data_IF_091089501416
#
_entry.id   IF_091089501416
#
_cell.length_a   1.000
_cell.length_b   1.000
_cell.length_c   1.000
_cell.angle_alpha   90.00
_cell.angle_beta   90.00
_cell.angle_gamma   90.00
#
_symmetry.space_group_name_H-M   'P 1'
#
loop_
_entity.id
_entity.type
_entity.pdbx_description
1 polymer ?
#
# COMPACT_ATOMS: atom_id res chain seq x y z
N UNK A 1 -92.15 11.25 -27.26
CA UNK A 1 -90.54 11.26 -27.71
C UNK A 1 -89.40 11.34 -26.24
N UNK A 2 -89.05 10.41 -25.93
CA UNK A 2 -88.23 10.68 -24.80
C UNK A 2 -86.82 10.39 -24.81
N UNK A 3 -86.29 11.18 -24.37
CA UNK A 3 -84.15 11.50 -25.03
C UNK A 3 -84.28 10.90 -23.41
N UNK A 4 -83.41 9.71 -23.52
CA UNK A 4 -82.58 8.98 -23.07
C UNK A 4 -81.28 9.79 -23.02
N UNK A 5 -80.88 10.24 -21.85
CA UNK A 5 -79.33 10.52 -21.28
C UNK A 5 -78.68 9.69 -20.93
N UNK A 6 -77.34 9.32 -21.46
CA UNK A 6 -76.60 8.55 -20.62
C UNK A 6 -75.18 8.88 -20.02
N UNK A 7 -74.98 9.08 -19.32
CA UNK A 7 -73.69 9.50 -18.22
C UNK A 7 -72.65 9.01 -18.75
N UNK A 8 -71.32 10.20 -19.12
CA UNK A 8 -70.30 9.52 -19.45
C UNK A 8 -69.93 9.48 -18.41
N UNK A 9 -68.86 8.31 -17.95
CA UNK A 9 -68.18 7.66 -17.33
C UNK A 9 -66.98 8.44 -17.09
N UNK A 10 -66.20 9.08 -16.42
CA UNK A 10 -64.55 9.84 -16.49
C UNK A 10 -63.56 8.53 -15.95
N UNK A 11 -63.47 7.58 -16.50
CA UNK A 11 -61.97 7.08 -16.51
C UNK A 11 -61.09 7.86 -16.32
N UNK A 12 -60.51 8.09 -15.25
CA UNK A 12 -59.67 8.93 -14.54
C UNK A 12 -58.17 7.38 -14.68
N UNK A 13 -57.08 7.14 -15.74
CA UNK A 13 -56.17 6.36 -15.63
C UNK A 13 -55.38 7.05 -14.06
N UNK A 14 -55.10 6.28 -12.81
CA UNK A 14 -54.05 6.08 -12.15
C UNK A 14 -52.84 6.13 -12.48
N UNK A 15 -51.93 6.99 -12.76
CA UNK A 15 -50.61 6.88 -13.24
C UNK A 15 -49.94 6.66 -11.87
N UNK A 16 -49.92 5.42 -11.23
CA UNK A 16 -48.88 4.74 -10.79
C UNK A 16 -47.67 5.29 -10.93
N UNK A 17 -47.55 6.25 -10.62
CA UNK A 17 -45.40 6.68 -10.47
C UNK A 17 -45.26 5.67 -9.19
N UNK A 18 -44.43 4.77 -10.00
CA UNK A 18 -43.35 4.07 -8.88
C UNK A 18 -42.36 4.60 -8.71
N UNK A 19 -42.32 5.73 -7.50
CA UNK A 19 -41.06 6.14 -6.88
C UNK A 19 -40.48 5.07 -6.74
N UNK A 20 -39.48 4.52 -7.84
CA UNK A 20 -38.13 3.54 -6.57
C UNK A 20 -36.97 4.21 -6.25
N UNK A 21 -37.20 3.55 -5.19
CA UNK A 21 -36.36 4.49 -4.39
C UNK A 21 -35.16 4.72 -4.32
N UNK A 22 -34.37 5.75 -4.71
CA UNK A 22 -33.16 6.33 -5.07
C UNK A 22 -32.13 5.12 -4.31
N UNK A 23 -31.91 4.26 -4.93
CA UNK A 23 -30.65 3.64 -3.77
C UNK A 23 -29.55 4.54 -4.09
N UNK A 24 -28.69 5.06 -2.76
CA UNK A 24 -28.13 5.89 -2.38
C UNK A 24 -26.87 4.63 -2.71
N UNK A 25 -26.28 4.57 -3.65
CA UNK A 25 -25.14 4.19 -3.98
C UNK A 25 -24.25 3.52 -2.45
N UNK A 26 -23.72 1.95 -2.48
CA UNK A 26 -23.06 2.06 -1.55
C UNK A 26 -21.67 2.62 -0.93
N UNK A 27 -21.52 3.45 -0.18
CA UNK A 27 -20.53 4.57 -0.10
C UNK A 27 -19.71 3.42 0.84
N UNK A 28 -18.37 3.03 0.25
CA UNK A 28 -17.04 2.43 0.88
C UNK A 28 -16.01 3.06 1.22
N UNK A 29 -15.40 3.66 2.63
CA UNK A 29 -14.27 4.55 2.79
C UNK A 29 -12.68 3.77 2.23
N UNK A 30 -12.11 4.43 1.55
CA UNK A 30 -10.76 4.13 2.14
C UNK A 30 -9.29 5.19 2.46
N UNK A 31 -9.38 4.85 3.86
CA UNK A 31 -8.05 5.33 4.15
C UNK A 31 -6.80 4.81 4.39
N UNK A 32 -6.21 5.48 3.84
CA UNK A 32 -4.87 5.16 3.39
C UNK A 32 -4.04 5.51 4.76
N UNK A 33 -2.20 5.23 5.28
CA UNK A 33 -1.66 5.55 6.38
C UNK A 33 -1.20 6.79 5.80
N UNK A 34 -0.77 6.97 4.77
CA UNK A 34 -0.01 8.35 4.25
C UNK A 34 -0.60 9.14 3.10
N UNK A 35 -0.63 10.11 2.49
CA UNK A 35 -1.14 11.15 1.30
C UNK A 35 -0.07 11.05 0.57
N UNK A 36 1.18 10.37 0.19
CA UNK A 36 1.97 9.86 -0.82
C UNK A 36 1.78 9.79 -2.46
N UNK A 37 2.44 10.15 -3.20
CA UNK A 37 2.55 9.48 -4.54
C UNK A 37 3.09 7.97 -4.43
N UNK A 38 3.55 7.78 -5.53
CA UNK A 38 3.68 6.00 -5.42
C UNK A 38 2.57 4.93 -5.17
N UNK A 39 2.63 4.17 -3.88
CA UNK A 39 2.49 3.34 -3.58
C UNK A 39 0.55 3.30 -3.36
N UNK A 40 0.23 4.74 -2.13
CA UNK A 40 -0.93 5.24 -1.99
C UNK A 40 -1.59 5.56 -3.21
N UNK A 41 -0.70 5.95 -4.43
CA UNK A 41 -1.43 6.20 -5.70
C UNK A 41 -2.23 5.18 -6.12
N UNK A 42 -1.27 4.00 -6.05
CA UNK A 42 -1.89 2.92 -6.58
C UNK A 42 -2.81 2.33 -5.98
N UNK A 43 -2.75 2.21 -4.66
CA UNK A 43 -3.55 1.89 -3.92
C UNK A 43 -5.15 2.43 -4.18
N UNK A 44 -5.04 3.77 -4.40
CA UNK A 44 -6.33 4.71 -4.45
C UNK A 44 -6.69 4.10 -6.19
N UNK A 45 -5.83 3.84 -7.11
CA UNK A 45 -6.10 3.67 -8.44
C UNK A 45 -6.86 2.41 -8.53
N UNK A 46 -6.40 0.75 -7.85
CA UNK A 46 -7.27 0.05 -7.20
C UNK A 46 -8.29 0.10 -6.54
N UNK A 47 -8.75 0.60 -6.19
CA UNK A 47 -9.59 1.18 -5.50
C UNK A 47 -11.02 1.75 -5.99
N UNK A 48 -10.30 2.75 -6.55
CA UNK A 48 -11.44 3.97 -7.98
C UNK A 48 -11.74 2.59 -9.04
N UNK A 49 -10.80 1.67 -9.45
CA UNK A 49 -11.19 0.57 -10.53
C UNK A 49 -12.27 -0.34 -9.73
N UNK A 50 -12.37 -0.80 -8.73
CA UNK A 50 -13.08 -1.60 -7.84
C UNK A 50 -14.29 -0.91 -7.62
N UNK A 51 -14.18 0.34 -7.49
CA UNK A 51 -15.60 0.85 -7.26
C UNK A 51 -16.45 1.16 -8.67
N UNK A 52 -15.96 1.17 -9.97
CA UNK A 52 -16.25 0.95 -11.42
C UNK A 52 -16.64 -0.28 -11.54
N UNK A 53 -15.82 -1.44 -10.96
CA UNK A 53 -16.57 -2.43 -11.59
C UNK A 53 -17.84 -3.16 -10.84
N UNK A 54 -18.00 -2.67 -9.36
CA UNK A 54 -18.66 -2.79 -8.48
C UNK A 54 -20.24 -1.60 -8.61
N UNK A 55 -20.02 -0.93 -9.46
CA UNK A 55 -21.27 0.40 -9.47
C UNK A 55 -21.06 0.98 -8.23
N UNK A 56 -20.44 1.08 -7.13
CA UNK A 56 -20.55 2.01 -5.59
C UNK A 56 -19.36 3.06 -5.79
N UNK A 57 -19.91 3.67 -4.86
CA UNK A 57 -19.01 5.08 -4.40
C UNK A 57 -18.04 4.49 -3.72
N UNK A 58 -16.77 5.52 -3.90
CA UNK A 58 -15.34 5.08 -3.02
C UNK A 58 -15.01 6.62 -2.54
N UNK A 59 -14.72 6.64 -1.59
CA UNK A 59 -14.19 7.60 -1.22
C UNK A 59 -12.40 7.31 -0.53
N UNK A 60 -11.63 7.88 -1.19
CA UNK A 60 -10.29 7.50 -0.57
C UNK A 60 -9.38 8.83 -0.36
N UNK A 61 -9.21 8.69 0.84
CA UNK A 61 -8.49 9.50 2.20
C UNK A 61 -7.48 9.25 2.52
N UNK A 62 -6.42 10.01 3.16
CA UNK A 62 -5.48 10.03 4.10
C UNK A 62 -4.88 11.06 4.38
N UNK A 63 -4.16 11.05 5.41
CA UNK A 63 -3.22 11.99 6.45
C UNK A 63 -1.81 11.93 5.31
N UNK A 64 -1.85 13.73 5.33
CA UNK A 64 -0.52 13.69 4.66
C UNK A 64 0.56 12.67 5.26
N UNK A 65 0.78 13.05 6.62
CA UNK A 65 2.22 12.18 7.37
C UNK A 65 1.43 10.85 7.68
N UNK A 66 2.36 9.52 7.86
CA UNK A 66 2.21 8.13 7.93
C UNK A 66 2.18 8.51 9.79
N UNK A 67 2.82 9.10 10.08
CA UNK A 67 2.97 9.57 11.75
C UNK A 67 2.13 10.20 12.46
N UNK A 68 0.76 10.65 11.74
CA UNK A 68 -0.16 11.47 12.21
C UNK A 68 -1.43 10.41 12.24
N UNK A 69 -1.21 9.68 13.89
CA UNK A 69 -2.24 9.43 13.89
C UNK A 69 -3.37 9.83 14.43
N UNK A 70 -3.54 10.74 14.92
CA UNK A 70 -5.02 11.87 15.46
C UNK A 70 -5.73 12.17 14.29
N UNK A 71 -4.20 12.43 12.85
CA UNK A 71 -5.45 12.85 11.68
C UNK A 71 -6.52 11.63 11.20
N UNK A 72 -5.25 10.93 11.09
CA UNK A 72 -6.28 9.53 10.25
C UNK A 72 -7.12 8.73 11.02
N UNK A 73 -7.55 9.57 12.40
CA UNK A 73 -8.69 9.25 13.22
C UNK A 73 -9.63 10.17 12.54
N UNK A 74 -9.55 11.05 12.55
CA UNK A 74 -10.43 12.45 12.25
C UNK A 74 -10.74 11.84 10.48
N UNK A 75 -9.96 11.54 9.61
CA UNK A 75 -10.25 11.24 8.43
C UNK A 75 -11.48 10.00 8.36
N UNK A 76 -10.91 8.61 9.34
CA UNK A 76 -12.09 7.83 9.37
C UNK A 76 -13.67 8.21 9.72
N UNK A 77 -13.54 9.40 11.25
CA UNK A 77 -14.68 9.93 11.42
C UNK A 77 -15.57 10.61 10.57
N UNK A 78 -14.59 11.42 9.53
CA UNK A 78 -15.13 11.82 8.09
C UNK A 78 -15.90 11.17 6.94
N UNK A 79 -14.91 10.12 6.62
CA UNK A 79 -15.75 9.02 6.13
C UNK A 79 -16.88 8.37 6.42
N UNK A 80 -16.68 8.31 7.75
CA UNK A 80 -18.26 7.23 8.49
C UNK A 80 -19.92 8.44 8.28
N UNK A 81 -19.18 10.16 9.12
CA UNK A 81 -19.76 11.05 8.87
C UNK A 81 -20.46 11.89 7.21
N UNK A 82 -20.17 11.20 6.55
CA UNK A 82 -20.46 11.42 5.08
C UNK A 82 -21.08 10.01 4.50
N UNK A 83 -21.48 8.90 5.47
CA UNK A 83 -22.49 8.27 5.10
C UNK A 83 -21.73 6.59 4.57
N UNK A 84 -20.97 6.62 4.72
CA UNK A 84 -20.24 5.37 4.46
C UNK A 84 -19.87 3.80 5.08
N UNK A 85 -20.79 2.98 4.55
CA UNK A 85 -20.79 1.74 5.35
C UNK A 85 -20.26 0.91 5.47
N UNK A 86 -18.73 0.58 4.75
CA UNK A 86 -18.12 -0.03 4.89
C UNK A 86 -16.26 0.84 4.76
N UNK A 87 -15.48 0.28 5.11
CA UNK A 87 -13.94 0.97 5.73
C UNK A 87 -13.09 -0.27 5.26
N UNK A 88 -12.03 0.16 4.09
CA UNK A 88 -10.80 -0.39 3.82
C UNK A 88 -9.89 0.57 4.45
N UNK A 89 -8.85 0.25 5.45
CA UNK A 89 -8.08 0.95 6.59
C UNK A 89 -6.41 0.11 6.16
N UNK A 90 -5.75 1.36 5.70
CA UNK A 90 -4.47 0.93 6.14
C UNK A 90 -3.62 1.95 7.22
N UNK A 91 -3.72 1.14 8.73
CA UNK A 91 -3.48 1.67 9.73
C UNK A 91 -2.23 2.14 10.13
N UNK A 92 -2.40 3.11 10.50
CA UNK A 92 -0.59 3.83 10.79
C UNK A 92 -0.19 4.19 12.80
N UNK A 93 -1.08 3.73 13.34
CA UNK A 93 -1.01 3.32 14.85
C UNK A 93 -1.96 2.19 15.39
N UNK A 94 -1.51 1.57 15.93
CA UNK A 94 -2.01 0.53 17.16
C UNK A 94 -3.30 0.95 17.67
N UNK A 95 -3.67 2.29 18.05
CA UNK A 95 -4.56 2.61 18.10
C UNK A 95 -5.93 2.59 17.12
N UNK A 96 -5.95 2.25 15.90
CA UNK A 96 -6.83 2.06 15.25
C UNK A 96 -8.01 1.17 15.70
N UNK A 97 -7.05 0.04 16.50
CA UNK A 97 -8.36 -1.06 17.14
C UNK A 97 -9.25 -0.58 18.27
N UNK A 98 -9.28 0.94 18.20
CA UNK A 98 -10.55 1.53 19.01
C UNK A 98 -11.18 2.12 18.00
N UNK A 99 -10.62 2.41 17.15
CA UNK A 99 -11.28 3.00 15.90
C UNK A 99 -12.42 1.97 15.12
N UNK A 100 -11.87 0.79 14.77
CA UNK A 100 -12.31 -0.23 13.89
C UNK A 100 -13.24 -0.87 15.01
N UNK A 101 -12.83 -1.17 16.47
CA UNK A 101 -14.03 -1.61 17.56
C UNK A 101 -15.38 -0.82 17.44
N UNK A 102 -15.31 0.24 17.26
CA UNK A 102 -15.95 0.87 17.43
C UNK A 102 -16.97 1.12 16.00
N UNK A 103 -16.67 0.84 14.79
CA UNK A 103 -17.53 0.68 13.72
C UNK A 103 -17.76 -0.02 13.61
N UNK A 104 -17.40 -1.60 14.27
CA UNK A 104 -18.04 -2.99 14.05
C UNK A 104 -18.94 -2.32 15.36
N UNK A 105 -19.71 -1.86 15.84
CA UNK A 105 -20.67 -2.05 17.07
C UNK A 105 -21.20 -1.09 16.31
N UNK A 106 -21.06 -0.67 15.13
CA UNK A 106 -22.01 0.19 14.61
C UNK A 106 -22.42 -0.21 13.17
N UNK A 107 -22.13 -1.80 13.11
CA UNK A 107 -22.61 -2.65 12.03
C UNK A 107 -21.31 -2.02 10.87
N UNK A 108 -20.34 -1.55 10.68
CA UNK A 108 -19.18 -1.17 9.71
C UNK A 108 -18.45 -2.39 9.95
N UNK A 109 -18.22 -2.97 8.68
CA UNK A 109 -17.27 -3.97 8.64
C UNK A 109 -15.89 -3.44 7.98
N UNK A 110 -14.36 -3.42 8.63
CA UNK A 110 -13.27 -2.48 8.19
C UNK A 110 -12.43 -3.96 7.48
N UNK A 111 -11.75 -3.94 6.52
CA UNK A 111 -10.81 -4.65 5.99
C UNK A 111 -9.73 -3.68 6.28
N UNK A 112 -8.69 -4.33 6.73
CA UNK A 112 -7.23 -3.69 6.60
C UNK A 112 -6.54 -4.03 5.39
N UNK A 113 -5.31 -3.12 4.58
CA UNK A 113 -4.75 -3.45 3.76
C UNK A 113 -3.19 -2.89 4.32
N UNK A 114 -2.18 -3.37 3.73
CA UNK A 114 -0.55 -3.04 4.06
C UNK A 114 -0.15 -3.49 5.23
N UNK A 115 -0.87 -3.00 6.20
CA UNK A 115 -1.01 -3.57 7.95
C UNK A 115 -1.85 -4.21 8.56
N UNK A 116 -1.27 -4.50 9.36
CA UNK A 116 -2.45 -5.51 10.61
C UNK A 116 -1.87 -5.29 11.73
N UNK A 117 -2.89 -4.07 12.71
CA UNK A 117 -2.60 -4.14 13.78
C UNK A 117 -3.59 -5.02 14.92
N UNK A 118 -4.07 -5.91 14.14
CA UNK A 118 -5.42 -7.14 15.06
C UNK A 118 -6.55 -5.97 15.55
N UNK A 119 -7.22 -6.68 16.35
CA UNK A 119 -9.13 -6.27 16.68
C UNK A 119 -9.61 -6.42 15.60
N UNK A 120 -10.52 -6.04 15.55
CA UNK A 120 -12.00 -6.01 14.71
C UNK A 120 -12.11 -6.26 13.65
N UNK A 121 -11.18 -6.11 12.74
CA UNK A 121 -11.32 -6.19 11.38
C UNK A 121 -11.97 -7.64 11.18
N UNK A 122 -12.46 -7.33 9.50
CA UNK A 122 -13.17 -8.74 9.11
C UNK A 122 -12.22 -9.73 8.34
N UNK A 123 -11.00 -8.52 7.45
CA UNK A 123 -9.94 -9.30 6.41
C UNK A 123 -9.10 -8.16 6.98
N UNK A 124 -7.74 -9.18 6.26
CA UNK A 124 -6.57 -8.12 5.77
C UNK A 124 -5.77 -8.37 4.62
N UNK A 125 -5.58 -7.92 3.53
CA UNK A 125 -4.67 -7.49 2.31
C UNK A 125 -3.66 -6.91 2.79
N UNK A 126 -2.39 -8.07 2.63
CA UNK A 126 -0.77 -7.30 2.38
C UNK A 126 0.13 -8.44 1.94
N UNK A 127 1.10 -8.02 1.83
CA UNK A 127 2.48 -8.44 1.29
C UNK A 127 3.32 -9.40 1.95
N UNK A 128 3.83 -10.12 1.66
CA UNK A 128 4.56 -11.12 2.52
C UNK A 128 5.83 -10.67 3.03
N UNK A 129 5.80 -10.16 3.87
CA UNK A 129 6.92 -8.81 4.32
C UNK A 129 8.21 -9.24 4.61
N UNK A 130 8.12 -10.42 5.26
CA UNK A 130 9.37 -11.22 5.79
C UNK A 130 9.74 -12.31 4.48
N UNK A 131 9.13 -13.05 3.45
CA UNK A 131 9.36 -13.56 2.84
C UNK A 131 9.95 -12.22 1.38
N UNK A 132 9.21 -10.95 1.49
CA UNK A 132 10.08 -10.12 0.36
C UNK A 132 11.30 -9.67 1.01
N UNK A 133 11.39 -9.40 2.25
CA UNK A 133 12.80 -9.53 2.67
C UNK A 133 13.93 -10.31 1.97
N UNK A 134 13.36 -11.90 2.56
CA UNK A 134 14.42 -12.75 1.99
C UNK A 134 14.81 -12.40 0.87
N UNK A 135 13.77 -12.36 0.05
CA UNK A 135 13.79 -12.24 -1.79
C UNK A 135 15.21 -11.11 -1.95
N UNK A 136 15.03 -10.27 -0.94
CA UNK A 136 16.41 -9.12 -1.21
C UNK A 136 17.61 -9.78 -0.77
N UNK A 137 17.76 -10.40 0.61
CA UNK A 137 18.52 -10.64 0.63
C UNK A 137 19.58 -11.96 -0.22
N UNK A 138 18.38 -12.79 -0.19
CA UNK A 138 18.92 -13.81 -1.45
C UNK A 138 19.20 -13.16 -2.77
N UNK A 139 18.67 -12.03 -3.29
CA UNK A 139 19.87 -11.40 -4.62
C UNK A 139 21.01 -10.57 -4.19
N UNK A 140 20.81 -10.17 -3.38
CA UNK A 140 21.79 -9.17 -2.65
C UNK A 140 22.73 -10.24 -2.62
N UNK A 141 22.72 -11.14 -1.85
CA UNK A 141 23.78 -12.53 -2.05
C UNK A 141 24.43 -12.80 -2.88
N UNK A 142 23.36 -13.50 -4.09
CA UNK A 142 23.88 -13.83 -5.44
C UNK A 142 24.47 -12.79 -6.27
N UNK A 143 24.32 -11.33 -6.09
CA UNK A 143 24.94 -10.58 -6.95
C UNK A 143 26.10 -10.38 -6.62
N UNK A 144 26.67 -10.73 -5.07
CA UNK A 144 27.44 -10.55 -4.40
C UNK A 144 28.59 -11.67 -4.54
N UNK A 145 27.92 -12.51 -4.70
CA UNK A 145 28.71 -13.83 -4.99
C UNK A 145 28.92 -14.68 -3.33
N UNK A 146 28.19 -14.48 -2.30
CA UNK A 146 27.99 -14.74 -0.82
C UNK A 146 29.37 -14.17 -0.39
N UNK A 147 29.97 -12.89 -0.63
CA UNK A 147 31.01 -12.25 -0.08
C UNK A 147 30.38 -10.88 -0.07
N UNK A 148 30.69 -10.16 0.85
CA UNK A 148 30.76 -8.50 0.87
C UNK A 148 29.77 -7.71 1.86
N UNK A 149 30.27 -7.08 2.61
CA UNK A 149 29.98 -5.71 3.30
C UNK A 149 28.83 -5.25 3.00
N UNK A 150 27.38 -5.45 3.95
CA UNK A 150 26.28 -4.49 3.04
C UNK A 150 25.27 -3.82 4.47
N UNK A 151 24.94 -2.96 4.42
CA UNK A 151 24.15 -1.70 4.88
C UNK A 151 22.51 -2.25 5.35
N UNK A 152 21.78 -1.81 6.19
CA UNK A 152 20.51 -2.07 6.44
C UNK A 152 20.07 -0.45 6.29
N UNK A 153 19.97 0.38 5.70
CA UNK A 153 19.10 1.64 6.21
C UNK A 153 17.26 1.60 6.12
N UNK A 154 17.48 0.99 7.95
CA UNK A 154 15.63 1.00 8.20
C UNK A 154 14.64 2.19 7.92
N UNK A 155 13.77 1.93 8.31
CA UNK A 155 12.45 3.22 8.17
C UNK A 155 12.70 3.44 9.27
N UNK A 156 11.91 3.15 10.34
CA UNK A 156 11.10 2.95 11.75
C UNK A 156 10.96 1.82 12.59
N UNK A 157 11.43 1.80 13.68
CA UNK A 157 10.85 0.79 14.69
C UNK A 157 9.57 0.28 14.92
N UNK A 158 8.46 1.67 14.50
CA UNK A 158 6.93 1.20 14.77
C UNK A 158 6.46 0.65 13.73
N UNK A 159 7.29 0.88 12.73
CA UNK A 159 6.74 0.34 11.31
C UNK A 159 7.02 -1.36 10.98
N UNK A 160 5.71 -1.89 11.42
CA UNK A 160 5.84 -3.63 11.00
C UNK A 160 6.13 -4.07 10.03
N UNK A 161 5.71 -3.54 9.17
CA UNK A 161 5.92 -4.16 7.81
C UNK A 161 7.28 -4.01 7.10
N UNK A 162 7.81 -2.76 7.34
CA UNK A 162 9.45 -2.54 6.83
C UNK A 162 10.06 -3.34 7.89
N UNK A 163 9.88 -3.59 9.36
CA UNK A 163 10.59 -4.84 10.67
C UNK A 163 10.44 -6.11 9.87
N UNK A 164 9.42 -6.30 9.28
CA UNK A 164 9.47 -7.69 8.50
C UNK A 164 10.41 -8.42 7.23
N UNK A 165 10.20 -7.02 6.84
CA UNK A 165 11.62 -7.49 5.29
C UNK A 165 12.80 -7.06 5.88
N UNK A 166 12.85 -6.18 6.60
CA UNK A 166 14.33 -5.78 7.43
C UNK A 166 14.83 -6.91 7.70
N UNK A 167 13.95 -8.25 8.72
CA UNK A 167 14.94 -9.19 9.69
C UNK A 167 14.56 -10.32 7.94
N UNK A 168 13.89 -10.24 7.61
CA UNK A 168 13.81 -11.21 6.23
C UNK A 168 14.92 -11.12 5.33
N UNK A 169 15.56 -9.89 5.33
CA UNK A 169 17.16 -9.43 4.54
C UNK A 169 18.04 -10.08 5.67
N UNK A 170 17.93 -9.50 6.33
CA UNK A 170 19.33 -10.03 7.39
C UNK A 170 19.63 -11.23 7.25
N UNK A 171 18.31 -12.33 7.99
CA UNK A 171 18.35 -13.32 8.04
C UNK A 171 19.12 -14.18 6.79
N UNK A 172 18.11 -14.20 5.30
CA UNK A 172 18.52 -14.68 3.81
C UNK A 172 20.58 -13.76 3.56
N UNK A 173 20.49 -12.37 4.33
CA UNK A 173 21.80 -11.78 3.42
C UNK A 173 23.04 -12.74 4.74
N UNK A 174 22.95 -12.85 5.73
CA UNK A 174 24.12 -13.51 6.77
C UNK A 174 23.90 -14.92 6.39
N UNK A 175 22.64 -15.28 6.25
CA UNK A 175 22.56 -17.28 5.79
C UNK A 175 23.27 -17.38 4.27
N UNK A 176 23.72 -16.20 3.63
CA UNK A 176 23.91 -16.43 1.67
C UNK A 176 25.32 -15.49 2.16
N UNK A 177 26.10 -15.43 2.85
CA UNK A 177 27.75 -15.20 3.27
C UNK A 177 27.79 -13.74 3.20
N UNK A 178 27.05 -12.91 3.29
CA UNK A 178 26.90 -11.36 3.66
C UNK A 178 27.16 -11.16 4.79
N UNK A 179 28.14 -9.80 5.27
CA UNK A 179 28.75 -9.20 6.22
C UNK A 179 27.42 -7.91 6.75
N UNK A 180 26.54 -7.85 7.87
CA UNK A 180 25.51 -6.90 7.74
C UNK A 180 26.52 -5.50 8.83
N UNK A 181 27.15 -4.63 8.02
CA UNK A 181 27.90 -3.99 8.89
C UNK A 181 27.22 -2.69 9.76
N UNK A 182 26.67 -2.32 9.36
CA UNK A 182 25.28 -1.74 9.55
C UNK A 182 24.19 -1.87 9.70
N UNK A 183 23.45 -1.76 10.43
CA UNK A 183 21.53 -1.65 10.61
C UNK A 183 21.42 -0.59 11.31
N UNK A 184 20.61 0.45 10.63
CA UNK A 184 20.17 1.68 11.63
C UNK A 184 18.73 2.23 11.23
N UNK A 185 18.06 3.08 11.68
CA UNK A 185 17.18 3.67 11.12
C UNK A 185 17.15 5.33 10.71
N UNK A 186 16.95 5.60 9.50
CA UNK A 186 16.96 6.56 8.81
C UNK A 186 15.78 7.47 8.81
N UNK A 187 14.81 7.14 8.99
CA UNK A 187 13.39 7.82 8.92
C UNK A 187 12.66 7.76 8.14
N UNK A 188 11.34 8.37 8.70
CA UNK A 188 9.78 7.53 7.68
C UNK A 188 9.73 9.04 6.29
N UNK A 189 10.53 10.21 6.87
CA UNK A 189 10.42 11.38 5.69
C UNK A 189 11.43 11.86 4.77
N UNK A 190 11.66 11.87 3.50
CA UNK A 190 11.91 11.99 2.17
C UNK A 190 13.45 13.04 2.89
N UNK A 191 13.10 13.42 3.01
CA UNK A 191 13.98 14.90 3.31
C UNK A 191 15.18 14.73 4.85
N UNK A 192 14.41 14.16 5.82
CA UNK A 192 14.98 13.58 6.82
C UNK A 192 15.90 12.41 6.65
N UNK A 193 15.56 11.40 6.11
CA UNK A 193 16.20 10.13 5.68
C UNK A 193 17.15 10.21 4.95
N UNK A 194 16.92 11.12 4.05
CA UNK A 194 18.13 11.37 2.91
C UNK A 194 19.25 11.98 3.57
N UNK A 195 19.04 12.90 4.94
CA UNK A 195 20.23 13.54 4.91
C UNK A 195 20.59 12.68 6.45
N UNK A 196 20.25 11.60 7.14
CA UNK A 196 20.84 10.67 7.91
C UNK A 196 21.13 9.78 7.46
N UNK A 197 21.10 9.44 5.82
CA UNK A 197 21.44 8.13 5.06
C UNK A 197 22.96 9.05 5.05
N UNK A 198 23.37 10.03 4.48
CA UNK A 198 24.46 10.57 3.89
C UNK A 198 25.41 11.00 5.18
N UNK A 199 24.81 11.14 6.54
CA UNK A 199 25.81 11.15 7.35
C UNK A 199 26.39 9.26 7.74
N UNK A 200 25.20 8.80 7.79
CA UNK A 200 25.43 7.44 8.37
C UNK A 200 26.53 7.11 7.77
N UNK A 201 26.26 6.80 5.74
CA UNK A 201 26.89 5.61 5.26
C UNK A 201 28.55 6.69 4.55
N UNK A 202 28.63 8.07 5.42
CA UNK A 202 29.92 8.52 4.47
C UNK A 202 30.97 8.64 5.77
N UNK A 203 30.65 7.68 6.94
CA UNK A 203 30.93 7.16 7.97
C UNK A 203 31.74 5.78 8.00
N UNK A 204 31.18 4.91 6.73
CA UNK A 204 31.38 3.30 5.87
C UNK A 204 32.27 3.87 4.94
N UNK A 205 33.60 2.82 5.38
CA UNK A 205 34.51 2.51 4.57
C UNK A 205 34.75 1.64 3.22
N UNK A 206 34.03 0.64 3.48
CA UNK A 206 33.98 -0.26 2.65
C UNK A 206 32.72 -0.81 2.35
N UNK A 207 31.77 -0.68 1.37
CA UNK A 207 30.35 -1.01 1.52
C UNK A 207 30.18 -1.71 -0.08
N UNK A 208 29.62 -2.86 -0.30
CA UNK A 208 29.83 -3.44 -1.10
C UNK A 208 27.66 -3.31 -1.68
N UNK A 209 27.15 -3.64 -0.66
CA UNK A 209 25.12 -3.31 -0.84
C UNK A 209 24.71 -2.46 0.17
N UNK A 210 23.83 -1.85 -0.42
CA UNK A 210 22.34 -1.27 0.25
C UNK A 210 21.21 -1.88 0.40
N UNK A 211 20.85 -2.15 1.36
CA UNK A 211 18.82 -2.94 1.10
C UNK A 211 18.06 -1.17 2.44
N UNK A 212 17.13 -0.91 1.47
CA UNK A 212 16.21 -0.02 1.77
C UNK A 212 14.55 -0.51 2.00
N UNK A 213 14.25 -0.70 3.45
CA UNK A 213 12.94 -1.77 2.98
C UNK A 213 11.31 -0.83 2.53
N UNK A 214 11.33 0.16 2.22
CA UNK A 214 10.20 0.97 1.57
C UNK A 214 10.39 2.20 0.66
N UNK A 215 9.55 2.66 -0.39
CA UNK A 215 9.87 3.47 -1.33
C UNK A 215 10.52 4.75 -0.97
N UNK A 216 10.05 5.58 0.73
CA UNK A 216 10.73 6.94 1.00
C UNK A 216 12.39 6.65 2.02
N UNK A 217 12.29 5.31 2.06
CA UNK A 217 14.09 4.94 2.54
C UNK A 217 14.70 4.48 1.20
N UNK A 218 14.31 4.32 0.01
CA UNK A 218 14.52 3.93 -1.24
C UNK A 218 14.80 4.87 -2.16
N UNK A 219 13.66 5.74 -1.85
CA UNK A 219 14.42 7.59 -2.59
C UNK A 219 15.45 8.61 -1.64
N UNK A 220 14.95 8.23 -0.64
CA UNK A 220 16.14 8.94 0.10
C UNK A 220 17.66 8.43 0.02
N UNK A 221 17.89 7.63 -0.26
CA UNK A 221 19.19 6.69 -0.47
C UNK A 221 19.90 7.12 -1.97
N UNK A 222 18.86 6.53 -2.76
CA UNK A 222 19.06 7.22 -4.29
C UNK A 222 19.77 8.40 -4.17
N UNK A 223 19.19 9.42 -3.56
CA UNK A 223 19.60 10.61 -3.34
C UNK A 223 20.97 11.17 -2.62
N UNK A 224 21.19 9.84 -1.93
CA UNK A 224 22.36 10.31 -0.69
C UNK A 224 23.28 10.01 -1.72
N UNK A 225 23.40 8.26 -2.37
CA UNK A 225 24.57 8.18 -2.70
C UNK A 225 24.99 9.28 -4.55
N UNK A 226 23.93 9.97 -4.50
CA UNK A 226 24.21 10.49 -5.82
C UNK A 226 25.30 12.12 -4.80
N UNK A 227 25.81 12.07 -3.77
CA UNK A 227 26.30 12.99 -2.78
C UNK A 227 27.63 12.04 -2.48
N UNK A 228 27.69 10.71 -2.46
CA UNK A 228 29.04 9.69 -1.94
C UNK A 228 29.43 9.08 -3.00
N UNK A 229 30.31 9.55 -4.05
CA UNK A 229 31.01 8.92 -4.95
C UNK A 229 31.60 7.58 -4.52
N UNK A 230 32.61 7.54 -3.08
CA UNK A 230 33.06 6.74 -2.66
C UNK A 230 32.22 5.23 -2.86
N UNK A 231 30.67 5.32 -2.99
CA UNK A 231 30.18 4.52 -2.55
C UNK A 231 28.84 3.78 -4.21
N UNK A 232 29.26 4.28 -5.07
CA UNK A 232 28.88 4.44 -6.61
C UNK A 232 29.11 3.08 -7.13
N UNK A 233 29.67 1.94 -6.62
CA UNK A 233 29.85 0.54 -6.72
C UNK A 233 29.02 0.00 -5.94
N UNK A 234 28.51 0.24 -4.75
CA UNK A 234 27.89 -0.01 -3.74
C UNK A 234 26.07 -0.45 -4.55
N UNK A 235 25.84 -2.12 -4.53
CA UNK A 235 24.84 -2.63 -5.01
C UNK A 235 23.22 -1.85 -4.44
N UNK A 236 22.90 -1.15 -4.77
CA UNK A 236 21.25 -0.75 -4.16
C UNK A 236 20.50 -1.47 -4.21
N UNK A 237 19.55 -2.81 -2.67
CA UNK A 237 18.43 -2.89 -3.64
C UNK A 237 17.17 -2.26 -2.97
N UNK A 238 16.48 -1.49 -3.18
CA UNK A 238 15.57 -1.15 -2.75
C UNK A 238 13.81 -1.58 -2.78
N UNK A 239 13.27 -1.19 -2.52
CA UNK A 239 11.84 -1.29 -2.05
C UNK A 239 10.30 -0.33 -2.92
N UNK A 240 9.42 -0.86 -3.15
CA UNK A 240 8.33 0.05 -4.06
C UNK A 240 8.70 0.16 -5.46
N UNK A 241 7.73 1.12 -6.12
CA UNK A 241 7.60 1.41 -7.42
C UNK A 241 7.72 2.82 -7.43
N UNK A 242 8.19 3.34 -8.12
CA UNK A 242 8.62 5.18 -8.38
C UNK A 242 8.86 5.57 -9.64
N UNK A 243 8.84 6.82 -10.01
CA UNK A 243 9.52 7.17 -11.61
C UNK A 243 11.36 6.90 -11.12
N UNK A 244 11.51 7.34 -10.01
CA UNK A 244 12.96 7.68 -9.76
C UNK A 244 13.84 6.45 -9.35
N UNK A 245 12.93 5.41 -8.89
CA UNK A 245 13.67 3.90 -8.46
C UNK A 245 13.88 3.54 -9.95
N UNK A 246 12.81 3.64 -10.98
CA UNK A 246 13.14 2.71 -11.99
C UNK A 246 13.96 3.69 -13.40
N UNK A 247 14.20 4.89 -13.37
CA UNK A 247 15.34 5.46 -13.43
C UNK A 247 16.71 5.16 -13.24
N UNK A 248 16.69 5.06 -12.07
CA UNK A 248 18.12 4.56 -11.12
C UNK A 248 18.47 3.13 -11.40
N UNK A 249 17.16 2.48 -12.05
CA UNK A 249 17.05 0.65 -12.17
C UNK A 249 18.22 0.76 -13.73
N UNK A 250 17.36 1.61 -14.40
CA UNK A 250 17.58 2.07 -16.26
C UNK A 250 18.86 2.60 -16.07
N UNK A 251 19.39 3.70 -15.49
CA UNK A 251 20.84 4.33 -15.74
C UNK A 251 21.91 3.53 -14.98
N UNK A 252 21.22 2.37 -14.21
CA UNK A 252 22.63 1.38 -13.57
C UNK A 252 23.21 1.75 -11.95
N UNK A 253 22.43 2.95 -12.11
CA UNK A 253 22.85 3.56 -10.32
C UNK A 253 22.24 2.91 -9.12
N UNK A 254 21.31 1.70 -9.36
CA UNK A 254 20.85 0.72 -8.74
C UNK A 254 20.89 -0.39 -9.14
N UNK A 255 20.86 -1.47 -8.32
CA UNK A 255 20.86 -2.76 -9.25
C UNK A 255 19.46 -3.40 -9.17
N UNK A 256 18.43 -3.03 -8.04
CA UNK A 256 17.22 -3.57 -8.66
C UNK A 256 16.27 -3.00 -6.65
N UNK A 257 15.08 -3.81 -7.22
CA UNK A 257 13.71 -3.49 -6.05
C UNK A 257 13.19 -4.32 -6.14
N UNK A 258 12.44 -4.71 -5.15
CA UNK A 258 11.10 -5.43 -4.92
C UNK A 258 9.88 -4.82 -4.61
N UNK A 259 8.78 -5.12 -5.85
CA UNK A 259 7.59 -4.32 -6.69
C UNK A 259 6.47 -4.70 -5.80
N UNK A 260 6.08 -4.30 -5.03
CA UNK A 260 4.76 -4.38 -4.42
C UNK A 260 3.42 -4.90 -5.71
N UNK A 261 2.11 -5.29 -4.89
CA UNK A 261 0.89 -4.84 -5.74
C UNK A 261 0.25 -4.18 -5.06
N UNK A 262 0.24 -2.65 -5.01
CA UNK A 262 -0.48 -1.96 -3.78
C UNK A 262 -2.03 -1.83 -4.80
N UNK A 263 -1.78 -2.07 -6.18
CA UNK A 263 -3.22 -1.54 -6.63
C UNK A 263 -4.31 -2.70 -6.33
N UNK A 264 -3.25 -3.83 -6.51
CA UNK A 264 -4.30 -5.24 -6.19
C UNK A 264 -5.01 -4.97 -5.07
N UNK A 265 -3.94 -4.33 -3.71
CA UNK A 265 -4.59 -4.13 -2.39
C UNK A 265 -5.73 -3.26 -2.22
N UNK A 266 -5.41 -2.08 -2.90
CA UNK A 266 -6.80 -1.12 -3.32
C UNK A 266 -8.35 -1.92 -3.55
N UNK A 267 -7.90 -2.70 -4.68
CA UNK A 267 -8.88 -3.32 -5.54
C UNK A 267 -9.66 -4.28 -4.82
N UNK A 268 -8.68 -5.21 -4.18
CA UNK A 268 -8.79 -6.18 -3.13
C UNK A 268 -9.54 -6.10 -2.07
N UNK A 269 -8.91 -4.61 -1.15
CA UNK A 269 -9.81 -4.54 -0.12
C UNK A 269 -11.29 -3.56 -0.17
N UNK A 270 -11.84 -3.21 -1.76
CA UNK A 270 -12.85 -2.32 -1.84
C UNK A 270 -13.54 -3.78 -2.07
N UNK A 271 -13.46 -4.57 -2.91
CA UNK A 271 -14.43 -5.97 -3.10
C UNK A 271 -14.55 -6.71 -1.46
N UNK A 272 -13.59 -6.85 -0.50
CA UNK A 272 -13.24 -7.57 0.12
C UNK A 272 -14.85 -6.94 1.50
N UNK A 273 -14.72 -5.83 1.33
CA UNK A 273 -15.39 -4.64 2.33
C UNK A 273 -16.68 -4.91 2.06
N UNK A 274 -17.11 -4.70 0.18
CA UNK A 274 -18.08 -5.15 0.01
C UNK A 274 -19.37 -6.24 0.17
N UNK A 275 -18.27 -7.24 -0.28
CA UNK A 275 -18.98 -8.43 0.18
C UNK A 275 -19.07 -8.85 1.95
N UNK A 276 -18.45 -8.00 2.41
CA UNK A 276 -18.67 -8.30 4.23
C UNK A 276 -19.82 -7.21 4.47
N UNK A 277 -20.21 -6.38 3.58
CA UNK A 277 -21.39 -5.36 3.65
C UNK A 277 -22.79 -6.31 3.36
N UNK A 278 -22.21 -6.88 2.33
CA UNK A 278 -23.56 -8.17 2.15
C UNK A 278 -24.30 -9.38 2.71
N UNK A 279 -23.02 -9.23 4.07
CA UNK A 279 -22.98 -10.60 4.69
C UNK A 279 -22.29 -11.91 4.38
N UNK A 280 -21.60 -11.92 3.01
CA UNK A 280 -20.52 -12.72 2.62
C UNK A 280 -19.62 -12.96 3.19
N UNK A 281 -18.72 -14.14 3.43
CA UNK A 281 -17.59 -14.62 4.56
C UNK A 281 -17.05 -14.44 3.74
N UNK A 282 -15.75 -13.64 4.55
CA UNK A 282 -14.21 -13.15 3.67
C UNK A 282 -13.62 -13.79 4.04
N UNK A 283 -12.03 -14.13 3.64
CA UNK A 283 -11.16 -14.96 3.84
C UNK A 283 -10.51 -13.84 4.99
N UNK A 284 -9.69 -14.33 6.22
CA UNK A 284 -9.30 -13.09 7.31
C UNK A 284 -8.14 -12.77 6.85
N UNK A 285 -6.68 -13.34 5.39
CA UNK A 285 -6.23 -13.27 5.89
C UNK A 285 -5.80 -13.02 3.86
N UNK A 286 -5.33 -12.27 3.40
CA UNK A 286 -4.83 -12.16 1.59
C UNK A 286 -3.72 -11.49 1.90
N UNK A 287 -2.81 -12.74 1.26
CA UNK A 287 -1.17 -12.27 0.94
C UNK A 287 -1.41 -11.83 -0.48
N UNK A 288 -0.89 -10.90 -1.11
CA UNK A 288 0.06 -10.52 -2.17
C UNK A 288 1.19 -10.70 -2.46
N UNK A 289 1.63 -10.80 -3.87
CA UNK A 289 3.27 -11.44 -3.63
C UNK A 289 4.25 -10.26 -3.73
N UNK A 290 5.08 -10.39 -3.93
CA UNK A 290 6.20 -10.00 -4.52
C UNK A 290 7.16 -10.03 -5.44
N UNK A 291 7.88 -9.27 -6.51
CA UNK A 291 8.38 -9.38 -7.54
C UNK A 291 10.24 -8.65 -7.42
N UNK A 292 11.02 -9.40 -7.47
CA UNK A 292 12.24 -8.86 -7.67
C UNK A 292 12.37 -8.29 -9.03
N UNK A 293 12.50 -6.88 -9.37
CA UNK A 293 13.15 -6.27 -10.77
C UNK A 293 14.07 -5.52 -11.07
N UNK A 294 15.05 -5.90 -11.82
CA UNK A 294 16.43 -5.75 -12.22
C UNK A 294 16.20 -5.39 -13.84
N UNK A 295 17.22 -5.10 -13.86
CA UNK A 295 17.60 -4.55 -15.60
C UNK A 295 17.31 -6.11 -16.28
N UNK A 296 17.34 -7.56 -15.74
CA UNK A 296 17.30 -8.23 -16.57
C UNK A 296 16.03 -8.85 -17.07
N UNK A 297 15.63 -8.23 -16.07
CA UNK A 297 14.15 -8.55 -16.09
C UNK A 297 12.49 -6.87 -16.47
N UNK A 298 13.26 -6.05 -16.27
CA UNK A 298 12.51 -4.98 -16.59
C UNK A 298 11.62 -4.38 -17.72
N UNK A 299 12.34 -5.03 -18.59
CA UNK A 299 11.36 -5.37 -20.36
C UNK A 299 10.25 -6.28 -20.52
N UNK A 300 10.21 -7.36 -19.47
CA UNK A 300 9.63 -8.45 -19.86
C UNK A 300 7.69 -7.90 -19.65
N UNK A 301 7.12 -8.05 -20.52
CA UNK A 301 6.00 -7.42 -20.93
C UNK A 301 5.03 -7.76 -18.76
N UNK A 302 5.23 -8.97 -18.52
CA UNK A 302 4.69 -8.63 -16.97
C UNK A 302 5.14 -7.48 -16.19
N UNK A 303 6.52 -7.78 -16.20
CA UNK A 303 6.82 -6.56 -15.00
C UNK A 303 6.50 -5.13 -15.54
N UNK A 304 6.49 -4.74 -17.16
CA UNK A 304 6.19 -3.44 -17.56
C UNK A 304 4.50 -3.75 -17.27
N UNK A 305 3.74 -4.11 -17.01
CA UNK A 305 2.22 -4.36 -16.70
C UNK A 305 2.43 -4.24 -14.92
N UNK A 306 3.13 -4.94 -14.21
CA UNK A 306 2.94 -4.61 -13.28
C UNK A 306 3.76 -3.22 -12.54
N UNK A 307 4.35 -2.36 -12.77
CA UNK A 307 5.14 -1.29 -13.07
C UNK A 307 4.23 -0.11 -13.35
N UNK A 308 2.92 -0.91 -14.25
CA UNK A 308 2.52 0.30 -15.15
C UNK A 308 3.02 1.48 -16.09
N UNK A 309 4.25 0.59 -16.74
CA UNK A 309 5.23 1.18 -17.78
C UNK A 309 4.97 0.50 -19.28
N UNK A 310 5.41 1.75 -19.96
CA UNK A 310 4.89 0.87 -21.67
C UNK A 310 6.50 0.32 -22.05
#
# INVERSE_FOLDING_TARGET
MKILIFPLSWLVPLVLCLLSPISYADCIGVVTAGGGAGFWQEVRQGAQQAAKDLDIQVIVRGPIDEANSKGQSSVIKSIIKWGCKGLVLAPNSKDRKKDVKSLKEKGIPTVYIDRDVGGDRVSVIKTQNYQAGILAGIQMSKALKGQGRVALLRMSEDVVTTTHRENGFINAAVGGGLEVIYEGYIGTTIGNARKNAIDILSTLEKLDGIFTPNESTTLSTIKALQKLPQHANALHIGFDTHDLIIESLLDKSMYGFIAQKPFLMGYQGVETVHQAMQGISTQRLINTDTTFVNNDNIQLPSIKILLGID
#
